data_IF_480352120689
#
_entry.id   IF_480352120689
#
_cell.length_a   1.000
_cell.length_b   1.000
_cell.length_c   1.000
_cell.angle_alpha   90.00
_cell.angle_beta   90.00
_cell.angle_gamma   90.00
#
_symmetry.space_group_name_H-M   'P 1'
#
loop_
_entity.id
_entity.type
_entity.pdbx_description
1 polymer ?
#
# COMPACT_ATOMS: atom_id res chain seq x y z
N UNK A 1 15.70 -1.79 5.89
CA UNK A 1 15.59 -3.44 4.73
C UNK A 1 13.92 -4.20 5.27
N UNK A 2 13.64 -3.89 6.56
CA UNK A 2 12.77 -4.66 7.03
C UNK A 2 11.64 -4.78 5.97
N UNK A 3 11.27 -3.15 5.27
CA UNK A 3 10.17 -3.55 4.42
C UNK A 3 10.62 -4.01 2.85
N UNK A 4 11.56 -3.80 2.69
CA UNK A 4 11.54 -5.30 1.91
C UNK A 4 11.64 -6.48 1.62
N UNK A 5 12.38 -6.90 2.72
CA UNK A 5 11.76 -8.85 3.25
C UNK A 5 10.17 -8.83 3.37
N UNK A 6 9.93 -7.60 3.87
CA UNK A 6 8.06 -8.37 3.99
C UNK A 6 7.86 -8.22 2.97
N UNK A 7 8.13 -7.85 1.68
CA UNK A 7 7.60 -7.14 0.15
C UNK A 7 7.96 -8.75 -0.29
N UNK A 8 9.18 -9.23 0.07
CA UNK A 8 9.89 -10.37 -0.66
C UNK A 8 9.42 -11.67 -0.09
N UNK A 9 9.02 -11.68 1.14
CA UNK A 9 8.30 -12.85 1.90
C UNK A 9 6.73 -12.83 1.59
N UNK A 10 6.60 -11.58 0.78
CA UNK A 10 4.76 -11.53 0.65
C UNK A 10 3.77 -10.74 1.67
N UNK A 11 4.30 -10.52 3.03
CA UNK A 11 3.56 -10.19 4.06
C UNK A 11 3.08 -9.12 3.54
N UNK A 12 4.03 -7.50 3.17
CA UNK A 12 3.54 -6.15 2.59
C UNK A 12 3.41 -6.69 0.85
N UNK A 13 2.23 -5.63 0.28
CA UNK A 13 1.96 -5.62 -0.88
C UNK A 13 2.52 -4.46 -1.79
N UNK A 14 2.57 -3.12 -0.64
CA UNK A 14 2.91 -2.20 -1.21
C UNK A 14 3.69 -1.34 -0.87
N UNK A 15 4.30 -0.12 -0.88
CA UNK A 15 5.10 0.53 -0.07
C UNK A 15 4.23 2.19 -1.08
N UNK A 16 3.90 3.24 0.06
CA UNK A 16 3.34 4.62 -0.63
C UNK A 16 4.47 5.12 0.51
N UNK A 17 5.17 6.04 -0.42
CA UNK A 17 6.53 7.23 0.62
C UNK A 17 6.38 8.44 0.01
N UNK A 18 6.39 9.01 1.03
CA UNK A 18 6.12 10.89 1.04
C UNK A 18 7.48 11.34 1.11
N UNK A 19 8.78 10.08 1.22
CA UNK A 19 10.12 10.61 1.41
C UNK A 19 10.61 10.83 -0.09
N UNK A 20 11.42 11.97 0.05
CA UNK A 20 12.09 12.23 -1.09
C UNK A 20 14.04 11.40 -1.14
N UNK A 21 14.21 11.21 -0.12
CA UNK A 21 15.74 10.40 0.23
C UNK A 21 16.10 9.62 -0.94
N UNK A 22 15.41 8.92 -1.51
CA UNK A 22 15.62 7.64 -2.40
C UNK A 22 15.79 6.30 -1.52
N UNK A 23 15.48 6.60 -0.60
CA UNK A 23 16.68 5.10 0.54
C UNK A 23 15.47 4.02 0.01
N UNK A 24 14.13 4.01 -0.16
CA UNK A 24 13.31 2.60 -0.56
C UNK A 24 13.94 2.45 -2.11
N UNK A 25 14.34 3.18 -3.21
CA UNK A 25 14.64 2.99 -4.50
C UNK A 25 16.06 2.06 -4.10
N UNK A 26 17.20 2.65 -3.34
CA UNK A 26 18.49 2.48 -3.12
C UNK A 26 18.12 0.86 -2.10
N UNK A 27 17.39 0.62 -1.65
CA UNK A 27 17.53 -0.74 -0.96
C UNK A 27 16.98 -2.09 -2.13
N UNK A 28 16.73 -1.40 -3.19
CA UNK A 28 16.37 -2.68 -4.21
C UNK A 28 15.20 -3.14 -4.15
N UNK A 29 14.13 -2.12 -3.89
CA UNK A 29 12.79 -2.36 -3.84
C UNK A 29 12.23 -1.93 -5.30
N UNK A 30 11.77 -3.16 -5.96
CA UNK A 30 11.04 -3.35 -7.40
C UNK A 30 10.45 -1.98 -7.69
N UNK A 31 9.93 -1.51 -8.54
CA UNK A 31 9.19 -0.27 -8.67
C UNK A 31 8.13 -0.53 -8.92
N UNK A 32 7.18 -1.63 -8.98
CA UNK A 32 6.41 -2.04 -9.01
C UNK A 32 5.40 -2.38 -7.90
N UNK A 33 6.06 -2.29 -6.95
CA UNK A 33 5.60 -2.28 -5.19
C UNK A 33 5.78 -0.78 -4.08
N UNK A 34 6.52 0.03 -4.98
CA UNK A 34 6.10 1.75 -4.55
C UNK A 34 5.16 2.97 -5.39
N UNK A 35 4.43 3.91 -4.85
CA UNK A 35 4.62 4.94 -5.24
C UNK A 35 5.34 6.22 -4.14
N UNK A 36 6.01 7.21 -5.27
CA UNK A 36 6.71 8.01 -4.73
C UNK A 36 6.16 9.56 -4.84
N UNK A 37 5.18 9.56 -3.73
CA UNK A 37 4.03 10.48 -4.44
C UNK A 37 4.98 11.72 -4.36
N UNK A 38 5.73 12.30 -3.76
CA UNK A 38 6.27 13.68 -3.72
C UNK A 38 8.07 13.78 -4.83
N UNK A 39 8.42 12.56 -5.18
CA UNK A 39 9.05 12.78 -5.95
C UNK A 39 10.13 12.04 -5.36
N UNK A 40 11.28 11.70 -5.91
CA UNK A 40 12.86 11.22 -5.54
C UNK A 40 13.89 11.85 -5.75
N UNK A 41 14.52 12.45 -4.95
CA UNK A 41 15.90 12.76 -5.12
C UNK A 41 16.89 12.09 -6.43
N UNK A 42 16.62 10.98 -6.80
CA UNK A 42 17.66 10.40 -7.84
C UNK A 42 16.33 9.87 -9.27
N UNK A 43 15.08 10.76 -9.31
CA UNK A 43 15.05 10.10 -10.42
C UNK A 43 14.49 11.33 -11.36
N UNK A 44 14.58 10.61 -12.42
CA UNK A 44 14.18 12.16 -13.62
C UNK A 44 13.13 11.98 -14.37
N UNK A 45 12.58 12.65 -15.03
CA UNK A 45 11.06 12.43 -15.67
C UNK A 45 11.54 13.27 -17.24
N UNK A 46 11.04 12.62 -18.46
CA UNK A 46 11.07 13.26 -19.77
C UNK A 46 9.88 13.84 -19.71
N UNK A 47 9.62 15.45 -20.20
CA UNK A 47 8.78 16.65 -20.55
C UNK A 47 7.87 15.57 -21.78
N UNK A 48 8.44 14.73 -22.56
CA UNK A 48 7.56 14.63 -23.89
C UNK A 48 7.35 13.56 -23.75
N UNK A 49 8.47 12.19 -23.54
CA UNK A 49 7.92 10.64 -23.81
C UNK A 49 6.93 10.14 -22.19
N UNK A 50 7.62 10.55 -20.88
CA UNK A 50 7.21 10.77 -20.04
C UNK A 50 7.66 9.66 -19.11
N UNK A 51 8.34 9.15 -19.75
CA UNK A 51 9.22 8.09 -18.99
C UNK A 51 10.10 8.66 -18.00
N UNK A 52 10.16 7.58 -17.30
CA UNK A 52 10.86 7.89 -15.89
C UNK A 52 12.18 6.90 -15.96
N UNK A 53 13.52 7.50 -15.24
CA UNK A 53 15.06 7.02 -15.26
C UNK A 53 15.66 7.54 -14.05
N UNK A 54 16.59 6.34 -13.57
CA UNK A 54 17.15 6.79 -12.21
C UNK A 54 18.57 7.15 -12.52
N UNK A 55 18.65 8.14 -11.52
CA UNK A 55 19.93 8.95 -11.83
C UNK A 55 21.03 8.17 -10.69
N UNK A 56 22.28 8.25 -11.33
CA UNK A 56 23.11 7.93 -10.21
C UNK A 56 23.60 8.76 -8.92
N UNK A 57 23.13 10.14 -9.29
CA UNK A 57 23.61 10.86 -8.36
C UNK A 57 22.25 11.78 -8.07
N UNK A 58 22.15 12.22 -6.72
CA UNK A 58 20.78 13.25 -6.41
C UNK A 58 20.95 14.16 -7.49
N UNK A 59 19.67 14.38 -7.95
CA UNK A 59 19.38 15.64 -8.75
C UNK A 59 19.99 16.89 -8.16
N UNK A 60 20.15 18.61 -9.21
CA UNK A 60 20.76 19.37 -8.87
C UNK A 60 19.43 19.93 -8.20
N UNK A 61 18.33 20.19 -8.41
CA UNK A 61 16.95 20.67 -8.59
C UNK A 61 15.95 20.37 -7.68
N UNK A 62 15.15 20.91 -7.10
CA UNK A 62 13.82 20.46 -6.87
C UNK A 62 12.88 21.55 -7.31
N UNK A 63 11.54 20.84 -7.45
CA UNK A 63 10.10 21.77 -8.25
C UNK A 63 10.32 21.58 -9.92
N UNK A 64 10.22 20.28 -9.89
CA UNK A 64 10.30 20.31 -11.11
C UNK A 64 11.02 20.63 -12.49
N UNK A 65 12.23 21.13 -12.13
CA UNK A 65 12.57 22.01 -12.96
C UNK A 65 13.79 21.22 -14.13
N UNK A 66 14.22 21.91 -15.00
CA UNK A 66 14.84 21.21 -16.13
C UNK A 66 16.33 21.14 -15.53
N UNK A 67 16.66 19.82 -16.07
CA UNK A 67 17.79 19.65 -16.04
C UNK A 67 19.17 19.62 -16.77
N UNK A 68 18.37 19.99 -17.96
CA UNK A 68 19.38 20.15 -19.66
C UNK A 68 19.58 18.81 -19.52
N UNK A 69 19.70 17.76 -19.43
CA UNK A 69 19.67 16.61 -20.29
C UNK A 69 18.67 15.83 -21.17
N UNK A 70 19.29 15.47 -22.05
CA UNK A 70 18.33 14.63 -23.42
C UNK A 70 17.64 13.52 -22.95
N UNK A 71 16.86 13.15 -23.59
CA UNK A 71 16.15 11.90 -23.13
C UNK A 71 16.88 11.05 -23.88
N UNK A 72 16.88 9.65 -23.20
CA UNK A 72 17.43 8.81 -23.77
C UNK A 72 16.59 7.69 -24.26
N UNK A 73 15.23 7.25 -24.11
CA UNK A 73 14.33 6.94 -24.56
C UNK A 73 13.89 7.14 -26.09
N UNK A 74 13.28 6.49 -26.92
CA UNK A 74 12.14 6.04 -27.92
C UNK A 74 11.27 6.60 -27.62
N UNK A 75 10.37 7.17 -28.79
CA UNK A 75 9.04 7.68 -28.90
C UNK A 75 8.33 6.70 -28.84
N UNK A 76 7.03 6.71 -29.09
CA UNK A 76 6.28 5.74 -30.01
C UNK A 76 6.65 5.00 -31.32
N UNK A 77 7.48 5.45 -32.01
CA UNK A 77 7.67 5.30 -33.59
C UNK A 77 9.12 4.81 -33.23
N UNK A 78 9.98 4.40 -32.43
CA UNK A 78 10.99 3.66 -32.29
C UNK A 78 11.88 5.02 -32.40
N UNK A 79 11.50 5.88 -33.00
CA UNK A 79 12.65 7.41 -33.02
C UNK A 79 13.37 7.61 -31.53
N UNK A 80 14.43 8.43 -31.65
CA UNK A 80 15.11 8.81 -30.49
C UNK A 80 14.17 9.97 -29.95
N UNK A 81 14.28 10.06 -28.81
CA UNK A 81 13.21 11.14 -28.12
C UNK A 81 13.65 12.24 -27.98
N UNK A 82 13.29 13.68 -28.30
CA UNK A 82 14.00 14.54 -28.59
C UNK A 82 12.97 15.38 -27.31
N UNK A 83 13.28 14.90 -26.26
CA UNK A 83 12.57 15.48 -24.60
C UNK A 83 13.81 15.53 -23.57
N UNK A 84 13.79 16.95 -23.32
CA UNK A 84 14.32 17.11 -21.64
C UNK A 84 14.44 16.51 -20.69
N UNK A 85 14.74 16.42 -19.79
CA UNK A 85 14.53 15.61 -17.94
C UNK A 85 14.20 16.86 -17.36
N UNK A 86 13.47 16.22 -16.65
CA UNK A 86 13.06 17.41 -15.10
C UNK A 86 13.34 16.96 -14.15
N UNK A 87 13.56 17.32 -12.86
CA UNK A 87 13.80 16.78 -11.30
C UNK A 87 12.50 15.93 -11.04
N UNK A 88 12.09 15.35 -10.45
CA UNK A 88 10.11 14.70 -9.76
C UNK A 88 10.16 15.21 -8.53
N UNK A 89 10.86 15.85 -7.91
CA UNK A 89 10.60 16.67 -6.52
C UNK A 89 9.57 17.55 -6.64
N UNK A 90 8.16 17.61 -5.58
CA UNK A 90 7.67 18.62 -5.64
C UNK A 90 8.16 19.69 -4.80
N UNK A 91 7.81 21.13 -5.60
CA UNK A 91 7.46 22.15 -4.48
C UNK A 91 5.89 22.80 -4.06
N UNK A 92 5.63 23.34 -3.27
CA UNK A 92 4.37 23.17 -2.52
C UNK A 92 2.77 23.50 -3.25
N UNK A 93 3.36 23.94 -4.64
CA UNK A 93 2.21 24.44 -5.56
C UNK A 93 1.86 23.40 -6.32
N UNK A 94 2.61 22.30 -6.36
CA UNK A 94 2.78 20.95 -7.38
C UNK A 94 1.34 20.13 -6.76
N UNK A 95 0.99 19.70 -7.89
CA UNK A 95 -0.14 18.31 -7.74
C UNK A 95 1.03 17.38 -7.77
N UNK A 96 0.24 16.38 -6.36
CA UNK A 96 0.85 15.19 -6.76
C UNK A 96 1.21 14.37 -8.04
N UNK A 97 1.59 13.40 -8.06
CA UNK A 97 2.23 12.75 -9.54
C UNK A 97 0.27 11.69 -9.91
N UNK A 98 -0.12 11.94 -10.50
CA UNK A 98 -1.66 11.28 -11.17
C UNK A 98 -0.91 9.54 -10.62
N UNK A 99 -0.58 9.18 -11.55
CA UNK A 99 -0.37 7.73 -11.91
C UNK A 99 0.25 7.32 -10.03
N UNK A 100 0.96 8.26 -9.45
CA UNK A 100 1.71 7.31 -8.13
C UNK A 100 -0.15 7.46 -7.35
N UNK A 101 -0.64 8.48 -7.21
CA UNK A 101 -1.87 8.82 -6.23
C UNK A 101 -2.36 7.27 -7.07
N UNK A 102 -2.86 7.45 -7.83
CA UNK A 102 -4.14 6.26 -8.10
C UNK A 102 -3.22 5.14 -7.57
N UNK A 103 -2.28 5.05 -7.84
CA UNK A 103 -1.67 3.30 -7.17
C UNK A 103 -1.63 3.21 -5.50
N UNK A 104 -1.35 4.28 -4.94
CA UNK A 104 -1.54 4.60 -3.67
C UNK A 104 -2.58 4.30 -3.11
N UNK A 105 -3.71 5.14 -3.92
CA UNK A 105 -5.02 4.76 -3.31
C UNK A 105 -5.42 3.52 -3.74
N UNK A 106 -5.17 2.39 -4.52
CA UNK A 106 -5.46 1.33 -5.68
C UNK A 106 -5.70 0.21 -4.36
N UNK A 107 -3.84 0.35 -4.07
CA UNK A 107 -3.37 -0.28 -2.95
C UNK A 107 -4.23 -0.26 -1.60
N UNK A 108 -4.62 0.82 -1.16
CA UNK A 108 -4.48 0.72 0.03
C UNK A 108 -5.99 0.75 -0.13
N UNK A 109 -7.27 0.85 -0.70
CA UNK A 109 -8.42 0.40 -0.74
C UNK A 109 -9.03 -0.92 -0.98
N UNK A 110 -7.37 -1.73 -1.29
CA UNK A 110 -7.25 -3.64 -1.41
C UNK A 110 -7.03 -3.86 -0.45
N UNK A 111 -6.29 -3.23 0.58
CA UNK A 111 -5.62 -3.81 1.94
C UNK A 111 -6.40 -3.91 2.86
N UNK A 112 -6.37 -4.72 3.72
CA UNK A 112 -6.63 -5.71 4.75
C UNK A 112 -6.25 -4.66 6.21
N UNK A 113 -4.85 -4.01 5.95
CA UNK A 113 -3.84 -3.33 7.03
C UNK A 113 -3.31 -2.05 6.23
N UNK A 114 -3.27 -1.33 6.79
CA UNK A 114 -2.37 -0.14 6.29
C UNK A 114 -1.76 0.48 7.86
N UNK A 115 -0.30 -0.06 7.89
CA UNK A 115 0.35 0.72 8.59
C UNK A 115 1.15 2.11 8.24
N UNK A 116 1.07 3.18 8.75
CA UNK A 116 1.92 4.89 8.61
C UNK A 116 2.90 4.30 9.78
N UNK A 117 4.37 4.56 9.32
CA UNK A 117 5.43 4.59 9.78
C UNK A 117 6.70 5.44 9.34
N UNK A 118 5.97 6.88 10.98
CA UNK A 118 7.16 7.69 10.90
C UNK A 118 6.60 9.01 9.96
N UNK A 119 5.37 9.38 10.01
CA UNK A 119 4.63 10.31 8.86
C UNK A 119 3.55 10.86 10.34
N UNK A 120 3.51 12.16 10.40
CA UNK A 120 2.42 13.16 11.14
C UNK A 120 1.42 13.18 10.53
N UNK A 121 1.17 12.76 8.96
CA UNK A 121 0.02 12.64 8.50
C UNK A 121 -0.71 14.32 8.45
N UNK A 122 0.02 15.20 8.20
CA UNK A 122 -0.46 16.49 8.12
C UNK A 122 -1.15 16.72 6.47
N UNK A 123 0.19 16.42 5.66
CA UNK A 123 -0.15 16.92 4.29
C UNK A 123 -1.50 16.32 3.75
N UNK A 124 -2.19 17.35 2.99
CA UNK A 124 -2.86 16.53 1.88
C UNK A 124 -2.45 16.25 0.75
N UNK A 125 -3.19 15.30 0.08
CA UNK A 125 -4.39 14.33 0.25
C UNK A 125 -3.87 13.40 0.51
N UNK A 126 -2.38 12.99 0.76
CA UNK A 126 -1.75 11.87 0.95
C UNK A 126 -2.17 11.15 2.39
N UNK A 127 -2.49 11.95 3.40
CA UNK A 127 -3.00 11.60 4.68
C UNK A 127 -4.18 10.93 4.60
N UNK A 128 -4.81 11.17 3.84
CA UNK A 128 -6.13 10.05 3.97
C UNK A 128 -6.41 9.05 3.31
N UNK A 129 -4.79 8.75 1.92
CA UNK A 129 -4.47 7.64 1.67
C UNK A 129 -4.95 6.10 2.48
N UNK A 130 -4.31 6.17 3.66
CA UNK A 130 -4.31 4.39 4.75
C UNK A 130 -5.38 4.15 5.24
N UNK A 131 -6.49 5.55 4.84
CA UNK A 131 -8.00 4.92 5.71
C UNK A 131 -8.61 4.87 4.61
N UNK A 132 -7.95 4.79 3.28
CA UNK A 132 -9.48 4.05 1.99
C UNK A 132 -9.52 2.12 2.49
N UNK A 133 -8.52 2.06 3.29
CA UNK A 133 -8.34 0.49 3.69
C UNK A 133 -9.89 -0.36 4.47
N UNK A 134 -10.29 1.15 5.15
CA UNK A 134 -11.54 1.21 5.53
C UNK A 134 -12.63 0.95 5.36
N UNK A 135 -12.76 1.40 4.03
CA UNK A 135 -13.64 1.47 3.04
C UNK A 135 -14.04 0.12 2.94
N UNK A 136 -12.98 -1.40 3.17
CA UNK A 136 -13.11 -2.52 2.63
C UNK A 136 -12.97 -3.72 3.93
N UNK A 137 -13.65 -2.33 5.27
CA UNK A 137 -13.35 -3.09 6.43
C UNK A 137 -11.57 -3.47 6.94
N UNK A 138 -10.62 -2.82 5.79
CA UNK A 138 -9.26 -3.13 6.64
C UNK A 138 -8.65 -1.91 8.08
N UNK A 139 -7.99 -2.42 8.52
CA UNK A 139 -7.03 -1.78 9.69
C UNK A 139 -6.43 -0.91 8.83
N UNK A 140 -6.34 0.65 10.32
CA UNK A 140 -4.56 0.87 10.24
C UNK A 140 -4.12 1.25 11.42
N UNK A 141 -2.94 1.05 11.13
CA UNK A 141 -1.71 1.17 12.46
C UNK A 141 -1.25 2.36 12.17
N UNK A 142 -0.84 3.32 13.05
CA UNK A 142 -0.32 3.96 13.51
C UNK A 142 1.01 4.63 14.18
N UNK A 143 2.48 4.32 13.56
CA UNK A 143 3.51 4.52 14.66
C UNK A 143 4.65 5.65 14.28
N UNK A 144 4.11 6.29 15.45
CA UNK A 144 5.01 7.76 15.29
C UNK A 144 5.91 7.77 16.67
N UNK A 145 6.66 8.55 16.71
CA UNK A 145 7.14 9.17 18.30
C UNK A 145 6.00 10.26 18.30
N UNK A 146 5.59 11.46 17.65
CA UNK A 146 4.51 12.52 18.01
C UNK A 146 3.12 11.96 17.25
N UNK A 147 2.53 12.68 17.71
CA UNK A 147 1.30 12.57 17.84
C UNK A 147 0.52 13.42 16.32
N UNK A 148 -0.09 12.15 15.26
CA UNK A 148 -0.90 12.36 14.23
C UNK A 148 -1.75 13.32 13.88
N UNK A 149 -2.00 13.77 12.73
CA UNK A 149 -3.17 14.71 12.73
C UNK A 149 -4.39 13.67 12.43
N UNK A 150 -4.37 12.30 12.32
CA UNK A 150 -5.33 11.16 12.58
C UNK A 150 -5.26 9.90 13.23
N UNK A 151 -4.55 10.38 14.53
CA UNK A 151 -4.74 9.59 15.59
C UNK A 151 -6.28 8.41 15.92
N UNK A 152 -6.87 9.65 16.16
CA UNK A 152 -8.66 9.55 16.29
C UNK A 152 -9.09 8.57 15.52
N UNK A 153 -8.48 8.19 14.28
CA UNK A 153 -8.71 7.28 13.17
C UNK A 153 -8.21 6.26 12.90
N UNK A 154 -6.80 5.95 13.64
CA UNK A 154 -6.45 5.06 13.70
C UNK A 154 -7.02 3.49 14.33
N UNK A 155 -6.95 1.93 14.27
CA UNK A 155 -7.29 1.08 14.99
C UNK A 155 -6.25 0.95 16.27
N UNK A 156 -5.08 1.05 15.68
CA UNK A 156 -4.23 1.15 16.82
C UNK A 156 -3.11 2.24 16.70
N UNK A 157 -2.64 3.26 17.50
CA UNK A 157 -1.57 4.04 17.58
C UNK A 157 -0.32 3.25 18.92
N UNK A 158 0.73 3.61 17.75
CA UNK A 158 2.00 3.01 18.64
C UNK A 158 3.25 4.39 18.61
N UNK A 159 4.01 4.46 19.92
CA UNK A 159 4.22 5.76 20.63
C UNK A 159 5.66 5.41 20.40
N UNK A 160 6.70 4.18 19.30
CA UNK A 160 7.82 4.09 19.51
C UNK A 160 8.36 4.67 18.16
N UNK A 161 10.44 4.08 18.32
CA UNK A 161 11.04 4.17 17.49
C UNK A 161 10.20 3.47 16.35
N UNK A 162 10.33 3.54 14.81
CA UNK A 162 10.03 2.68 13.67
C UNK A 162 10.77 1.17 13.64
N UNK A 163 12.07 1.37 13.97
CA UNK A 163 13.04 0.31 13.61
C UNK A 163 13.20 -0.64 14.87
N UNK A 164 12.35 0.13 16.55
CA UNK A 164 12.43 -1.07 17.21
C UNK A 164 10.89 -1.59 17.05
N UNK A 165 9.86 -0.95 16.60
CA UNK A 165 8.72 -1.63 15.82
C UNK A 165 9.17 -2.98 14.93
N UNK A 166 9.53 -1.90 14.15
CA UNK A 166 9.81 -3.35 13.04
C UNK A 166 10.83 -4.35 13.23
N UNK A 167 11.77 -3.97 14.05
CA UNK A 167 13.03 -5.75 14.87
C UNK A 167 11.47 -6.30 15.05
N UNK A 168 11.37 -6.00 16.45
CA UNK A 168 9.96 -6.43 17.28
C UNK A 168 9.34 -7.62 15.93
N UNK A 169 8.56 -6.67 15.10
CA UNK A 169 7.18 -7.12 14.17
C UNK A 169 8.07 -8.31 13.82
N UNK A 170 9.54 -8.41 12.89
CA UNK A 170 10.26 -9.26 12.31
C UNK A 170 10.53 -10.05 12.74
N UNK A 171 10.68 -10.36 14.06
CA UNK A 171 10.92 -11.21 15.00
C UNK A 171 9.66 -12.53 15.07
N UNK A 172 8.69 -11.52 15.93
CA UNK A 172 7.24 -12.26 16.11
C UNK A 172 6.75 -12.65 14.47
N UNK A 173 6.76 -12.34 13.26
CA UNK A 173 6.67 -12.75 12.04
C UNK A 173 7.89 -14.14 11.66
N UNK A 174 8.41 -14.08 12.13
CA UNK A 174 9.82 -15.36 11.99
C UNK A 174 10.48 -14.80 10.80
N UNK A 175 10.34 -13.31 10.35
CA UNK A 175 10.89 -13.13 8.89
C UNK A 175 12.78 -12.30 9.48
N UNK A 176 13.64 -13.19 8.87
CA UNK A 176 14.98 -12.43 8.43
C UNK A 176 15.01 -10.88 8.05
N UNK A 177 15.50 -10.33 8.14
CA UNK A 177 15.83 -8.46 7.46
C UNK A 177 17.04 -8.99 6.80
N UNK A 178 17.03 -9.16 5.66
CA UNK A 178 17.87 -8.85 4.48
C UNK A 178 18.78 -7.78 4.93
N UNK A 179 19.99 -8.06 4.63
CA UNK A 179 20.91 -7.03 4.47
C UNK A 179 21.39 -6.35 3.29
N UNK A 180 21.39 -4.89 3.21
CA UNK A 180 21.85 -4.06 2.17
C UNK A 180 22.64 -4.62 1.19
N UNK A 181 22.50 -4.71 -0.18
CA UNK A 181 23.18 -4.82 -1.13
C UNK A 181 23.66 -4.02 -2.12
N UNK A 182 24.47 -3.82 -2.33
CA UNK A 182 25.25 -2.37 -3.53
C UNK A 182 24.61 -2.90 -4.67
N UNK A 183 24.71 -4.55 -5.24
CA UNK A 183 24.21 -4.55 -6.57
C UNK A 183 22.74 -4.56 -6.86
N UNK A 184 22.22 -4.44 -5.24
CA UNK A 184 20.68 -4.42 -5.64
C UNK A 184 20.11 -2.80 -6.13
N UNK A 185 21.25 -1.82 -5.81
CA UNK A 185 20.61 -0.55 -5.56
C UNK A 185 20.39 0.29 -7.12
N UNK A 186 19.76 0.30 -7.87
CA UNK A 186 19.53 0.92 -8.87
C UNK A 186 20.54 2.10 -9.30
N UNK A 187 20.51 2.83 -8.47
CA UNK A 187 21.65 3.89 -8.43
C UNK A 187 23.41 3.79 -8.38
N UNK A 188 23.16 2.43 -7.97
CA UNK A 188 24.85 1.65 -8.42
C UNK A 188 25.32 0.74 -9.59
N UNK A 189 23.78 0.63 -10.37
CA UNK A 189 24.19 -0.33 -11.52
C UNK A 189 25.33 0.36 -12.76
N UNK A 190 26.10 -0.47 -12.98
CA UNK A 190 27.31 -0.44 -13.83
C UNK A 190 26.80 0.10 -15.52
N UNK A 191 26.89 1.34 -15.58
CA UNK A 191 26.45 2.41 -16.26
C UNK A 191 25.12 2.11 -16.93
N UNK A 192 24.27 1.61 -16.39
CA UNK A 192 23.29 1.29 -16.86
C UNK A 192 21.79 2.00 -16.60
N UNK A 193 21.39 3.28 -17.23
CA UNK A 193 19.89 3.78 -17.14
C UNK A 193 18.87 3.02 -16.16
N UNK A 194 18.83 2.84 -15.12
CA UNK A 194 17.20 1.68 -14.81
C UNK A 194 16.27 2.78 -15.22
N UNK A 195 15.14 1.85 -15.64
CA UNK A 195 13.82 2.81 -16.56
C UNK A 195 12.93 2.80 -14.60
N UNK A 196 12.31 3.78 -14.62
CA UNK A 196 11.77 3.77 -13.13
C UNK A 196 10.57 4.37 -13.56
N UNK A 197 9.81 4.40 -15.03
CA UNK A 197 8.47 4.61 -15.70
C UNK A 197 7.47 3.74 -15.10
N UNK A 198 6.34 4.20 -14.49
CA UNK A 198 4.77 3.45 -14.15
C UNK A 198 4.65 3.64 -16.17
N UNK A 199 4.19 2.20 -16.43
CA UNK A 199 4.13 2.06 -17.28
C UNK A 199 2.01 1.67 -17.49
N UNK A 200 1.37 2.72 -18.34
CA UNK A 200 0.05 2.42 -18.77
C UNK A 200 -0.62 0.89 -18.71
N UNK A 201 0.08 -0.63 -19.02
CA UNK A 201 -0.20 -1.55 -19.00
C UNK A 201 0.05 -2.15 -17.57
N UNK A 202 0.99 -1.51 -16.82
CA UNK A 202 0.88 -1.75 -14.90
C UNK A 202 -0.33 -1.25 -14.90
N UNK A 203 -0.46 -0.04 -14.78
CA UNK A 203 -2.11 0.84 -14.02
C UNK A 203 -2.95 -0.14 -14.88
N UNK A 204 -3.24 -0.70 -16.28
CA UNK A 204 -4.20 -2.15 -16.70
C UNK A 204 -4.25 -2.87 -15.71
N UNK A 205 -3.53 -4.09 -15.69
CA UNK A 205 -3.30 -5.01 -14.79
C UNK A 205 -4.03 -5.20 -13.35
N UNK A 206 -3.14 -4.05 -12.69
CA UNK A 206 -3.96 -3.65 -11.78
C UNK A 206 -5.29 -3.29 -11.67
N UNK A 207 -5.98 -2.30 -12.00
CA UNK A 207 -7.03 -2.08 -12.27
C UNK A 207 -7.55 -3.20 -12.65
N UNK A 208 -7.12 -4.79 -13.13
CA UNK A 208 -8.23 -5.52 -13.74
C UNK A 208 -7.68 -6.34 -12.52
N UNK A 209 -6.77 -6.61 -12.10
CA UNK A 209 -6.85 -7.29 -10.31
C UNK A 209 -7.40 -6.78 -9.57
N UNK A 210 -8.07 -5.55 -9.55
CA UNK A 210 -9.11 -4.81 -8.46
C UNK A 210 -9.99 -5.22 -8.82
N UNK A 211 -10.86 -5.37 -10.20
CA UNK A 211 -11.80 -6.03 -10.88
C UNK A 211 -12.36 -7.33 -10.33
N UNK A 212 -11.79 -8.16 -10.91
CA UNK A 212 -11.20 -9.33 -10.31
C UNK A 212 -11.55 -9.47 -9.12
N UNK A 213 -10.89 -9.09 -7.62
CA UNK A 213 -11.08 -8.88 -6.29
C UNK A 213 -12.42 -8.52 -5.81
N UNK A 214 -12.87 -7.34 -6.57
CA UNK A 214 -14.19 -7.04 -6.05
C UNK A 214 -15.33 -8.11 -6.44
N UNK A 215 -15.25 -8.67 -7.52
CA UNK A 215 -16.35 -9.98 -8.14
C UNK A 215 -16.15 -11.03 -7.47
N UNK A 216 -15.03 -11.44 -7.16
CA UNK A 216 -14.42 -12.48 -5.62
C UNK A 216 -15.48 -12.34 -4.56
N UNK A 217 -15.05 -11.51 -4.22
CA UNK A 217 -15.78 -10.57 -2.56
C UNK A 217 -16.92 -10.54 -3.22
N UNK A 218 -18.16 -10.29 -3.98
CA UNK A 218 -19.24 -10.33 -4.36
C UNK A 218 -19.91 -11.74 -4.51
N UNK A 219 -18.89 -12.73 -5.00
CA UNK A 219 -19.35 -14.45 -5.23
C UNK A 219 -19.13 -14.41 -3.86
N UNK A 220 -18.20 -14.68 -3.26
CA UNK A 220 -18.18 -15.34 -1.82
C UNK A 220 -19.41 -14.73 -1.31
N UNK A 221 -19.75 -13.32 -1.15
CA UNK A 221 -20.89 -13.04 -0.33
C UNK A 221 -22.17 -13.63 -0.29
N UNK A 222 -22.52 -13.78 -2.12
CA UNK A 222 -23.38 -14.51 -2.53
C UNK A 222 -24.04 -16.07 -2.36
N UNK A 223 -22.57 -16.35 -2.29
CA UNK A 223 -22.47 -17.93 -1.66
C UNK A 223 -22.73 -18.23 -0.36
N UNK A 224 -22.22 -17.48 0.80
CA UNK A 224 -21.88 -17.51 2.15
C UNK A 224 -23.94 -16.85 2.67
N UNK A 225 -24.52 -16.25 1.77
CA UNK A 225 -25.72 -15.73 2.23
C UNK A 225 -26.54 -17.22 1.51
N UNK A 226 -26.46 -18.39 0.35
CA UNK A 226 -27.29 -19.16 0.21
C UNK A 226 -26.91 -20.08 1.04
N UNK A 227 -25.35 -20.63 1.49
CA UNK A 227 -25.71 -20.89 2.82
C UNK A 227 -26.07 -21.34 3.97
N UNK A 228 -26.28 -19.95 4.27
CA UNK A 228 -26.91 -19.16 5.39
C UNK A 228 -28.71 -19.53 5.24
N UNK A 229 -29.19 -19.48 4.11
CA UNK A 229 -30.38 -19.32 3.69
C UNK A 229 -30.84 -20.90 4.05
N UNK A 230 -29.61 -21.88 3.04
CA UNK A 230 -29.88 -23.42 2.77
C UNK A 230 -29.78 -24.44 4.50
N UNK A 231 -28.73 -23.60 5.25
CA UNK A 231 -28.87 -23.72 6.84
C UNK A 231 -30.04 -23.95 8.05
N UNK A 232 -30.88 -22.60 7.60
CA UNK A 232 -32.11 -21.77 7.77
C UNK A 232 -33.36 -22.82 7.52
N UNK A 233 -33.39 -23.31 6.06
CA UNK A 233 -34.62 -23.96 5.16
C UNK A 233 -34.37 -25.23 6.25
N UNK A 234 -32.95 -25.73 6.58
CA UNK A 234 -32.78 -27.24 7.33
C UNK A 234 -32.84 -27.35 8.68
N UNK A 235 -32.49 -25.87 9.24
CA UNK A 235 -33.43 -26.04 10.58
C UNK A 235 -34.99 -26.47 10.85
N UNK A 236 -35.42 -25.22 9.89
CA UNK A 236 -37.34 -25.46 9.67
C UNK A 236 -37.41 -26.62 9.50
N UNK A 237 -36.72 -27.51 8.66
CA UNK A 237 -37.63 -29.08 7.92
C UNK A 237 -37.05 -30.06 9.35
N UNK A 238 -36.50 -29.60 10.11
CA UNK A 238 -35.70 -31.02 11.08
C UNK A 238 -36.66 -30.94 12.71
N UNK A 239 -37.08 -29.64 12.41
CA UNK A 239 -38.31 -29.70 13.89
C UNK A 239 -39.47 -30.50 13.62
N UNK A 240 -39.87 -31.98 13.41
CA UNK A 240 -40.50 -32.17 13.58
C UNK A 240 -41.12 -32.31 14.96
N UNK A 241 -42.09 -31.52 15.09
CA UNK A 241 -43.22 -31.30 16.13
C UNK A 241 -43.19 -33.05 17.51
N UNK A 242 -42.39 -32.36 18.60
CA UNK A 242 -42.71 -33.08 19.81
C UNK A 242 -43.95 -32.10 20.49
N UNK A 243 -45.19 -32.79 20.62
CA UNK A 243 -46.13 -32.48 21.43
C UNK A 243 -45.92 -32.55 22.47
N UNK A 244 -46.38 -31.00 23.16
CA UNK A 244 -46.59 -30.85 24.85
C UNK A 244 -47.84 -31.91 25.14
N UNK A 245 -47.23 -32.90 26.09
CA UNK A 245 -48.12 -33.49 26.69
C UNK A 245 -47.98 -33.40 27.73
N UNK A 246 -48.93 -32.55 28.93
CA UNK A 246 -49.39 -32.18 29.77
C UNK A 246 -48.18 -33.08 31.14
N UNK A 247 -47.61 -32.10 32.20
CA UNK A 247 -48.36 -32.24 33.75
C UNK A 247 -47.47 -31.33 34.22
N UNK A 248 -48.25 -30.63 35.71
CA UNK A 248 -48.24 -29.64 36.44
C UNK A 248 -46.99 -29.59 37.67
N UNK A 249 -46.71 -28.38 37.28
CA UNK A 249 -46.43 -27.58 38.90
C UNK A 249 -44.76 -27.89 39.64
N UNK A 250 -44.40 -27.07 39.84
CA UNK A 250 -43.47 -27.09 41.35
C UNK A 250 -42.63 -25.57 40.67
N UNK A 251 -43.60 -24.36 42.12
CA UNK A 251 -42.37 -23.19 42.36
C UNK A 251 -41.39 -23.79 42.93
N UNK A 252 -41.34 -22.31 42.31
CA UNK A 252 -39.89 -21.49 43.48
C UNK A 252 -38.18 -22.28 43.66
N UNK A 253 -37.09 -21.79 43.23
CA UNK A 253 -36.15 -21.18 44.24
C UNK A 253 -35.13 -20.19 43.78
N UNK A 254 -34.81 -19.44 44.25
CA UNK A 254 -33.52 -18.22 43.99
C UNK A 254 -32.27 -18.66 43.96
N UNK A 255 -31.48 -18.30 43.52
CA UNK A 255 -29.86 -17.90 44.14
C UNK A 255 -29.17 -19.38 43.78
N UNK A 256 -27.85 -19.02 43.39
CA UNK A 256 -26.72 -19.93 43.27
C UNK A 256 -25.89 -19.53 41.86
N UNK A 257 -24.79 -19.08 41.45
CA UNK A 257 -23.80 -18.44 42.49
C UNK A 257 -23.02 -18.02 41.06
N UNK A 258 -21.95 -16.80 41.49
CA UNK A 258 -20.82 -16.21 41.17
C UNK A 258 -20.56 -16.58 39.68
#
# INVERSE_FOLDING_TARGET
MAIKSMINKGYAKYVVTQNIDGLHLKSGLLRQYISEVHGNMFTMKCNKCKRSYVSKTAVKTVGQLCLNIKCIGKNKSGNQCRGVLYDTILDWEHQLPVEELELAELHSKMADLCICLGTSLQIQPINLVPFNAKKNKGKVVICNLQKTKCDRKADLVIHTYVDDLMLSLMNLLEVDIEKYEIITDPTNLNHQITDWTIYENDLKNIREMRKNAIQLKKRKKSEIKSLDQESENNLLSNNTILKPSKISKLSNIDNILK
#
